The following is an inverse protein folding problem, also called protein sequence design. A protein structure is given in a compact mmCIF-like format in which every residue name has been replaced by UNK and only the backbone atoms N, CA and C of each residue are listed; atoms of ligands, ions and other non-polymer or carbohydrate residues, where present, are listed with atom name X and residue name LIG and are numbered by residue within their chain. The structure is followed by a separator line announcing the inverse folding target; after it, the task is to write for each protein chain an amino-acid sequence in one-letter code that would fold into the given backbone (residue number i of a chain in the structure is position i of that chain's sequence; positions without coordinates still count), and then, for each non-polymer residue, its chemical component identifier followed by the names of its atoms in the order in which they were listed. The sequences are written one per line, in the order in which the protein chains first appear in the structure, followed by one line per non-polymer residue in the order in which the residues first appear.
data_IF_613753485713
#
_entry.id   IF_613753485713
#
_cell.length_a   1.000
_cell.length_b   1.000
_cell.length_c   1.000
_cell.angle_alpha   90.00
_cell.angle_beta   90.00
_cell.angle_gamma   90.00
#
_symmetry.space_group_name_H-M   'P 1'
#
loop_
_entity.id
_entity.type
_entity.pdbx_description
1 polymer ?
#
# COMPACT_ATOMS: atom_id res chain seq x y z
N UNK A 1 0.97 -19.38 -25.11
CA UNK A 1 1.79 -19.28 -24.27
C UNK A 1 1.48 -18.49 -23.08
N UNK A 2 1.01 -18.20 -22.05
CA UNK A 2 1.12 -17.54 -21.21
C UNK A 2 2.34 -17.67 -20.26
N UNK A 3 3.02 -15.87 -20.50
CA UNK A 3 3.93 -15.43 -19.77
C UNK A 3 3.96 -16.58 -18.16
N UNK A 4 4.86 -17.18 -18.22
CA UNK A 4 5.84 -17.44 -16.86
C UNK A 4 6.86 -16.21 -16.50
N UNK A 5 6.62 -15.26 -15.95
CA UNK A 5 7.30 -14.48 -15.44
C UNK A 5 6.82 -14.44 -14.07
N UNK A 6 7.38 -14.60 -13.21
CA UNK A 6 7.41 -14.60 -11.74
C UNK A 6 8.10 -13.18 -11.43
N UNK A 7 7.57 -12.17 -12.27
CA UNK A 7 7.85 -10.74 -11.72
C UNK A 7 7.66 -10.06 -10.47
N UNK A 8 8.46 -10.12 -9.45
CA UNK A 8 8.35 -9.64 -8.38
C UNK A 8 8.77 -7.98 -8.85
N UNK A 9 7.23 -7.42 -9.22
CA UNK A 9 7.10 -5.93 -9.59
C UNK A 9 7.54 -4.55 -8.41
N UNK A 10 8.77 -4.21 -8.45
CA UNK A 10 8.89 -3.39 -7.64
C UNK A 10 8.23 -2.11 -7.96
N UNK A 11 7.79 -1.86 -6.68
CA UNK A 11 6.58 -0.52 -6.71
C UNK A 11 7.39 0.61 -5.99
N UNK A 12 7.13 2.05 -5.95
CA UNK A 12 7.65 2.70 -5.38
C UNK A 12 6.47 3.68 -5.00
N UNK A 13 6.08 3.63 -3.97
CA UNK A 13 4.68 4.10 -3.23
C UNK A 13 4.97 5.06 -2.41
N UNK A 14 4.12 6.31 -1.64
CA UNK A 14 4.34 7.10 -0.87
C UNK A 14 3.48 6.89 0.27
N UNK A 15 4.01 6.86 1.46
CA UNK A 15 3.40 7.01 2.61
C UNK A 15 3.21 8.15 3.76
N UNK A 16 2.27 8.58 3.84
CA UNK A 16 2.27 9.79 4.72
C UNK A 16 1.60 9.28 5.58
N UNK A 17 2.41 9.78 6.70
CA UNK A 17 2.53 9.72 8.64
C UNK A 17 2.08 10.48 9.18
N UNK A 18 1.22 10.48 10.36
CA UNK A 18 0.79 11.64 10.94
C UNK A 18 0.48 11.18 12.26
N UNK A 19 0.90 12.01 12.82
CA UNK A 19 0.39 11.51 14.56
C UNK A 19 -1.01 11.93 14.74
N UNK A 20 -1.71 10.82 15.25
CA UNK A 20 -3.32 11.21 15.63
C UNK A 20 -3.13 10.73 16.72
N UNK A 21 -3.62 11.50 18.14
CA UNK A 21 -4.00 11.09 19.40
C UNK A 21 -3.18 10.68 20.19
N UNK A 22 -2.52 9.41 20.23
CA UNK A 22 -1.54 8.69 21.07
C UNK A 22 -0.26 7.63 20.50
N UNK A 23 -0.88 7.72 18.89
CA UNK A 23 -0.28 6.88 18.02
C UNK A 23 0.02 7.92 16.57
N UNK A 24 -0.04 7.16 15.85
CA UNK A 24 0.11 7.30 14.29
C UNK A 24 -0.40 6.48 13.29
N UNK A 25 -0.62 7.27 12.29
CA UNK A 25 -1.83 7.14 10.99
C UNK A 25 -0.78 6.79 10.31
N UNK A 26 -0.83 6.06 9.27
CA UNK A 26 -0.22 5.62 8.08
C UNK A 26 -0.92 5.40 6.72
N UNK A 27 -0.76 6.27 5.35
CA UNK A 27 -1.33 5.96 4.28
C UNK A 27 -0.66 6.32 3.24
N UNK A 28 -0.86 4.81 2.45
CA UNK A 28 -0.38 5.15 0.84
C UNK A 28 -2.10 5.57 0.23
N UNK A 29 -1.56 6.51 -0.26
CA UNK A 29 -2.80 7.82 -1.04
C UNK A 29 -3.06 7.11 -2.64
N UNK A 30 -2.14 6.37 -3.32
CA UNK A 30 -1.98 5.46 -4.23
C UNK A 30 -2.88 4.30 -4.31
N UNK A 31 -3.01 3.84 -3.34
CA UNK A 31 -3.53 2.63 -2.79
C UNK A 31 -5.08 2.97 -2.36
N UNK A 32 -5.41 3.66 -1.60
CA UNK A 32 -6.18 3.98 -0.79
C UNK A 32 -5.80 3.42 0.61
N UNK A 33 -5.15 2.98 1.41
CA UNK A 33 -4.82 2.20 1.88
C UNK A 33 -3.77 2.96 3.02
N UNK A 34 -4.58 2.35 4.43
CA UNK A 34 -4.66 2.76 5.87
C UNK A 34 -3.87 1.78 6.61
N UNK A 35 -3.45 1.86 7.40
CA UNK A 35 -2.67 1.33 8.71
C UNK A 35 -2.58 2.37 9.81
N UNK A 36 -2.15 1.82 10.98
CA UNK A 36 -2.27 2.56 12.13
C UNK A 36 -0.80 1.89 12.85
N UNK A 37 0.22 2.73 14.23
CA UNK A 37 0.78 1.73 15.01
C UNK A 37 0.81 3.05 15.97
N UNK A 38 1.38 2.74 17.37
CA UNK A 38 2.21 3.35 18.35
C UNK A 38 3.15 4.56 18.29
N UNK A 39 4.37 3.81 17.18
CA UNK A 39 5.24 4.54 16.93
C UNK A 39 5.60 4.83 15.23
N UNK A 40 5.84 5.89 14.54
CA UNK A 40 6.07 6.22 13.49
C UNK A 40 6.55 4.49 12.54
N UNK A 41 7.52 3.90 13.26
CA UNK A 41 8.53 2.62 12.47
C UNK A 41 6.71 1.25 13.26
N UNK A 42 6.48 1.45 13.80
CA UNK A 42 4.83 0.30 14.02
C UNK A 42 4.24 0.75 12.61
N UNK A 43 3.54 1.87 12.39
CA UNK A 43 2.85 2.84 11.57
C UNK A 43 3.14 2.41 9.53
N UNK A 44 4.42 2.88 10.04
CA UNK A 44 5.08 2.50 8.58
C UNK A 44 5.03 0.66 8.57
N UNK A 45 5.38 -0.29 9.26
CA UNK A 45 5.79 -1.40 8.98
C UNK A 45 4.22 -2.16 8.74
N UNK A 46 3.00 -1.66 9.39
CA UNK A 46 1.78 -2.24 9.49
C UNK A 46 1.54 -1.76 7.68
N UNK A 47 1.46 -0.53 7.34
CA UNK A 47 1.56 -0.22 5.84
C UNK A 47 1.95 -0.52 5.29
N UNK A 48 3.50 -1.45 5.37
CA UNK A 48 3.70 -2.28 4.23
C UNK A 48 3.39 -3.51 4.17
N UNK A 49 2.82 -4.45 5.25
CA UNK A 49 2.05 -4.98 5.40
C UNK A 49 0.67 -5.48 5.04
N UNK A 50 -0.04 -4.00 5.00
CA UNK A 50 -1.58 -4.12 4.55
C UNK A 50 -1.53 -3.78 2.94
N UNK A 51 -0.06 -3.30 2.37
CA UNK A 51 0.21 -2.91 1.08
C UNK A 51 0.13 -4.05 0.32
N UNK A 52 0.93 -5.16 1.05
CA UNK A 52 1.73 -6.44 1.12
C UNK A 52 0.44 -7.20 0.48
N UNK A 53 -0.57 -7.76 1.71
CA UNK A 53 -1.74 -8.19 1.79
C UNK A 53 -2.90 -7.69 0.66
N UNK A 54 -2.85 -6.46 -0.27
CA UNK A 54 -3.29 -5.59 -1.19
C UNK A 54 -2.96 -6.95 -2.41
N UNK A 55 -1.94 -6.91 -2.76
CA UNK A 55 -1.07 -7.38 -4.33
C UNK A 55 -1.42 -8.95 -3.78
N UNK A 56 -1.41 -9.64 -2.97
CA UNK A 56 -1.92 -11.09 -2.47
C UNK A 56 -2.75 -11.60 -2.84
N UNK A 57 -3.90 -10.52 -2.19
CA UNK A 57 -5.51 -11.01 -2.90
C UNK A 57 -6.68 -10.17 -3.84
N UNK A 58 -5.67 -9.03 -4.15
CA UNK A 58 -6.69 -8.23 -5.19
C UNK A 58 -6.70 -8.83 -6.44
N UNK A 59 -7.67 -8.49 -6.93
CA UNK A 59 -8.36 -9.16 -8.61
C UNK A 59 -7.01 -8.05 -8.88
N UNK A 60 -6.32 -8.41 -10.42
CA UNK A 60 -5.86 -7.77 -11.57
C UNK A 60 -6.64 -6.30 -11.52
N UNK A 61 -8.09 -6.58 -11.80
CA UNK A 61 -8.85 -4.96 -12.23
C UNK A 61 -8.97 -4.51 -11.15
N UNK A 62 -8.92 -4.74 -9.61
CA UNK A 62 -8.88 -3.96 -8.50
C UNK A 62 -7.03 -3.47 -8.35
N UNK A 63 -6.08 -4.11 -9.00
CA UNK A 63 -4.95 -3.77 -8.63
C UNK A 63 -4.91 -2.21 -9.89
N UNK A 64 -5.35 -2.62 -10.86
CA UNK A 64 -5.21 -1.68 -12.06
C UNK A 64 -6.60 -0.40 -11.85
N UNK A 65 -7.82 -0.41 -11.19
CA UNK A 65 -8.07 0.51 -10.82
C UNK A 65 -7.63 1.45 -9.64
N UNK A 66 -7.24 0.92 -8.67
CA UNK A 66 -6.64 1.42 -7.71
C UNK A 66 -5.09 1.93 -7.92
N UNK A 67 -4.43 1.20 -8.83
CA UNK A 67 -2.58 1.55 -8.99
C UNK A 67 -2.64 3.28 -10.13
N UNK A 68 -3.91 3.48 -10.91
CA UNK A 68 -4.17 4.26 -11.84
C UNK A 68 -4.51 5.47 -11.36
N UNK A 69 -4.29 5.89 -10.31
CA UNK A 69 -4.79 7.43 -9.59
C UNK A 69 -3.88 8.03 -9.90
N UNK A 70 -3.16 7.98 -10.83
CA UNK A 70 -1.95 9.50 -11.41
C UNK A 70 -3.40 10.30 -11.99
N UNK A 71 -3.75 11.52 -11.77
CA UNK A 71 -4.22 12.97 -11.94
C UNK A 71 -4.22 12.96 -13.73
N UNK A 72 -5.19 13.01 -14.27
CA UNK A 72 -5.51 13.42 -15.96
C UNK A 72 -4.81 14.80 -15.30
#
# INVERSE_FOLDING_TARGET
MKQNIIVNKIRQLTAVIEREGDGYVSTCQELEIVSQGKTVEEARLNLVEAVEGFFEVASASEIEARGNYRIS
#
